data_IF_974487814021
#
_entry.id   IF_974487814021
#
_cell.length_a   1.000
_cell.length_b   1.000
_cell.length_c   1.000
_cell.angle_alpha   90.00
_cell.angle_beta   90.00
_cell.angle_gamma   90.00
#
_symmetry.space_group_name_H-M   'P 1'
#
loop_
_entity.id
_entity.type
_entity.pdbx_description
1 polymer ?
#
# COMPACT_ATOMS: atom_id res chain seq x y z
N UNK A 1 -29.56 31.49 -16.70
CA UNK A 1 -27.95 32.43 -16.55
C UNK A 1 -27.40 31.84 -14.81
N UNK A 2 -26.99 30.42 -14.99
CA UNK A 2 -26.62 29.52 -14.08
C UNK A 2 -25.61 30.11 -13.70
N UNK A 3 -25.47 30.29 -12.55
CA UNK A 3 -24.28 30.56 -11.58
C UNK A 3 -23.55 29.40 -11.44
N UNK A 4 -21.84 29.57 -12.06
CA UNK A 4 -20.58 28.38 -11.40
C UNK A 4 -21.06 28.10 -10.76
N UNK A 5 -20.91 26.27 -9.84
CA UNK A 5 -20.63 25.84 -8.67
C UNK A 5 -19.32 25.84 -8.36
N UNK A 6 -18.59 26.72 -7.16
CA UNK A 6 -17.42 26.51 -6.55
C UNK A 6 -17.30 24.80 -6.11
N UNK A 7 -16.10 24.62 -6.49
CA UNK A 7 -15.71 23.46 -6.16
C UNK A 7 -14.59 23.20 -4.62
N UNK A 8 -14.48 24.22 -4.46
CA UNK A 8 -14.48 24.54 -2.79
C UNK A 8 -15.26 24.07 -1.71
N UNK A 9 -16.43 23.86 -1.58
CA UNK A 9 -17.09 23.48 -0.65
C UNK A 9 -16.80 22.56 -0.22
N UNK A 10 -16.20 22.57 1.67
CA UNK A 10 -15.83 21.91 2.11
C UNK A 10 -17.53 21.19 2.47
N UNK A 11 -17.43 19.88 2.11
CA UNK A 11 -18.11 18.77 2.30
C UNK A 11 -17.89 18.61 3.99
N UNK A 12 -18.37 19.69 5.10
CA UNK A 12 -18.02 18.93 6.46
C UNK A 12 -19.00 17.56 6.77
N UNK A 13 -18.16 16.67 6.84
CA UNK A 13 -19.27 15.01 6.96
C UNK A 13 -18.37 15.23 8.46
N UNK A 14 -19.56 15.27 9.20
CA UNK A 14 -19.57 14.87 10.43
C UNK A 14 -19.16 13.60 10.69
N UNK A 15 -17.82 13.31 11.04
CA UNK A 15 -17.45 12.09 11.47
C UNK A 15 -16.96 11.92 12.87
N UNK A 16 -18.42 11.47 13.80
CA UNK A 16 -18.49 11.28 15.27
C UNK A 16 -17.48 9.71 14.72
N UNK A 17 -16.58 9.94 15.27
CA UNK A 17 -15.62 8.84 15.15
C UNK A 17 -15.17 8.13 16.92
N UNK A 18 -15.86 7.28 17.51
CA UNK A 18 -15.71 6.63 18.82
C UNK A 18 -14.47 6.00 19.28
N UNK A 19 -13.77 6.75 20.30
CA UNK A 19 -12.28 6.93 20.58
C UNK A 19 -12.03 4.51 20.54
N UNK A 20 -11.43 4.61 19.46
CA UNK A 20 -11.39 3.41 19.50
C UNK A 20 -10.05 2.71 20.43
N UNK A 21 -10.09 1.74 21.35
CA UNK A 21 -9.23 1.20 22.72
C UNK A 21 -8.06 1.56 21.89
N UNK A 22 -6.67 1.90 22.17
CA UNK A 22 -5.75 1.45 22.16
C UNK A 22 -5.13 0.21 21.76
N UNK A 23 -4.55 -0.51 20.79
CA UNK A 23 -3.80 -1.70 20.98
C UNK A 23 -3.03 -2.47 21.66
N UNK A 24 -3.20 -3.02 22.77
CA UNK A 24 -2.08 -4.12 23.59
C UNK A 24 -1.05 -5.10 22.90
N UNK A 25 -0.01 -5.32 23.18
CA UNK A 25 0.69 -6.15 22.80
C UNK A 25 0.35 -7.63 22.53
N UNK A 26 0.02 -7.78 21.20
CA UNK A 26 -0.76 -9.34 20.98
C UNK A 26 -1.85 -8.82 19.43
N UNK A 27 -2.55 -7.21 19.33
CA UNK A 27 -3.00 -6.62 18.81
C UNK A 27 -2.67 -6.65 17.09
N UNK A 28 -3.57 -6.81 16.50
CA UNK A 28 -3.28 -7.12 14.61
C UNK A 28 -2.55 -5.88 14.01
N UNK A 29 -1.85 -5.68 13.20
CA UNK A 29 -1.10 -4.99 12.50
C UNK A 29 -1.66 -3.56 12.03
N UNK A 30 -2.74 -3.88 11.16
CA UNK A 30 -3.75 -2.87 11.13
C UNK A 30 -5.39 -3.16 11.16
N UNK A 31 -5.72 -2.41 11.97
CA UNK A 31 -7.05 -2.33 12.15
C UNK A 31 -7.90 -1.26 10.90
N UNK A 32 -8.77 -1.44 10.21
CA UNK A 32 -9.40 -0.76 9.57
C UNK A 32 -11.22 -0.97 10.05
N UNK A 33 -11.48 0.11 10.62
CA UNK A 33 -12.89 0.05 11.45
C UNK A 33 -13.88 1.08 11.04
N UNK A 34 -15.25 0.70 10.11
CA UNK A 34 -16.26 1.45 10.03
C UNK A 34 -15.75 1.94 8.64
N UNK A 35 -15.14 1.46 7.92
CA UNK A 35 -14.53 2.93 6.65
C UNK A 35 -15.66 2.88 5.89
N UNK A 36 -15.62 4.16 4.80
CA UNK A 36 -16.60 5.03 4.12
C UNK A 36 -15.53 5.41 3.48
N UNK A 37 -15.87 5.35 2.21
CA UNK A 37 -15.29 6.04 0.76
C UNK A 37 -16.41 6.46 0.04
N UNK A 38 -16.39 7.48 -0.73
CA UNK A 38 -17.04 7.85 -1.91
C UNK A 38 -16.41 8.93 -2.91
N UNK A 39 -16.38 9.09 -4.14
CA UNK A 39 -15.94 10.12 -4.94
C UNK A 39 -17.93 10.88 -5.51
N UNK A 40 -17.73 11.87 -5.23
CA UNK A 40 -19.19 12.42 -5.58
C UNK A 40 -20.19 12.11 -4.87
N UNK A 41 -20.79 11.72 -5.50
CA UNK A 41 -21.98 10.69 -5.07
C UNK A 41 -22.06 8.97 -5.09
N UNK A 42 -21.37 8.82 -5.87
CA UNK A 42 -20.49 7.23 -6.11
C UNK A 42 -20.00 6.57 -4.51
N UNK A 43 -20.30 6.11 -3.69
CA UNK A 43 -19.52 5.15 -2.71
C UNK A 43 -19.66 4.09 -3.26
N UNK A 44 -17.95 4.09 -3.09
CA UNK A 44 -17.59 2.51 -3.46
C UNK A 44 -16.91 2.18 -2.03
N UNK A 45 -16.45 2.24 -0.91
CA UNK A 45 -16.45 1.70 0.83
C UNK A 45 -17.56 2.05 1.47
N UNK A 46 -18.29 0.81 2.02
CA UNK A 46 -19.33 1.24 2.94
C UNK A 46 -19.04 0.49 4.21
N UNK A 47 -19.19 1.45 4.92
CA UNK A 47 -18.88 0.60 6.63
C UNK A 47 -17.97 -0.72 6.19
N UNK A 48 -16.93 -0.85 6.13
CA UNK A 48 -15.56 -2.03 5.67
C UNK A 48 -14.84 -1.99 6.69
N UNK A 49 -14.81 -3.51 7.65
CA UNK A 49 -13.84 -3.45 9.02
C UNK A 49 -13.49 -4.76 8.21
N UNK A 50 -11.83 -4.49 9.14
CA UNK A 50 -10.97 -5.62 8.30
C UNK A 50 -9.37 -5.64 9.54
N UNK A 51 -9.27 -7.11 10.32
CA UNK A 51 -7.83 -6.78 11.02
C UNK A 51 -7.02 -7.82 10.65
N UNK A 52 -5.99 -7.11 10.33
CA UNK A 52 -4.54 -7.93 9.69
C UNK A 52 -3.75 -8.02 10.71
N UNK A 53 -2.68 -9.29 11.05
CA UNK A 53 -2.20 -9.55 12.31
C UNK A 53 -0.74 -9.41 11.47
N UNK A 54 0.05 -9.19 12.32
CA UNK A 54 1.76 -8.92 12.07
C UNK A 54 1.84 -10.45 11.41
N UNK A 55 2.52 -10.44 10.16
CA UNK A 55 3.06 -11.85 9.39
C UNK A 55 2.03 -12.15 9.02
N UNK A 56 0.55 -11.96 9.21
CA UNK A 56 -0.37 -12.40 8.24
C UNK A 56 0.04 -12.05 6.49
N UNK A 57 -0.54 -12.70 5.47
CA UNK A 57 -1.17 -12.59 3.93
C UNK A 57 -2.75 -12.52 4.10
N UNK A 58 -2.92 -11.14 4.25
CA UNK A 58 -4.47 -11.12 3.91
C UNK A 58 -4.55 -11.00 2.62
N UNK A 59 -5.35 -11.99 1.46
CA UNK A 59 -5.56 -11.47 0.12
C UNK A 59 -7.36 -10.99 0.05
N UNK A 60 -7.27 -10.34 -0.72
CA UNK A 60 -8.73 -9.31 -1.24
C UNK A 60 -9.14 -10.06 -2.34
N UNK A 61 -10.37 -10.80 -2.69
CA UNK A 61 -10.46 -11.21 -3.77
C UNK A 61 -12.48 -10.21 -4.31
N UNK A 62 -12.46 -10.51 -5.25
CA UNK A 62 -14.43 -10.27 -5.57
C UNK A 62 -13.86 -9.78 -6.78
N UNK A 63 -15.37 -8.76 -8.05
CA UNK A 63 -15.66 -8.56 -8.65
C UNK A 63 -14.49 -7.41 -8.98
N UNK A 64 -14.21 -6.34 -10.45
CA UNK A 64 -13.80 -5.43 -10.54
C UNK A 64 -14.70 -4.43 -10.54
N UNK A 65 -14.20 -3.30 -9.95
CA UNK A 65 -15.04 -2.29 -9.32
C UNK A 65 -16.08 -2.58 -7.47
N UNK A 66 -15.53 -3.52 -7.02
CA UNK A 66 -15.90 -3.55 -6.12
C UNK A 66 -14.84 -3.04 -4.79
N UNK A 67 -14.60 -1.90 -4.72
CA UNK A 67 -13.44 -1.21 -4.42
C UNK A 67 -11.98 -1.97 -3.75
N UNK A 68 -11.46 -2.74 -3.87
CA UNK A 68 -10.49 -3.45 -3.55
C UNK A 68 -9.11 -2.61 -3.62
N UNK A 69 -8.69 -2.04 -5.00
CA UNK A 69 -7.64 -0.95 -5.00
C UNK A 69 -8.35 0.03 -4.49
N UNK A 70 -9.15 0.73 -4.12
CA UNK A 70 -9.47 1.60 -3.40
C UNK A 70 -9.42 1.42 -2.04
N UNK A 71 -9.33 0.61 -1.42
CA UNK A 71 -9.37 0.03 0.10
C UNK A 71 -7.77 0.34 0.30
N UNK A 72 -6.78 -0.07 -0.57
CA UNK A 72 -5.32 -0.28 -0.44
C UNK A 72 -5.29 0.92 -0.84
N UNK A 73 -5.70 1.76 -1.25
CA UNK A 73 -5.12 3.33 -1.62
C UNK A 73 -5.42 4.12 -0.52
N UNK A 74 -6.49 4.21 0.31
CA UNK A 74 -6.98 4.11 1.55
C UNK A 74 -6.46 4.10 2.87
N UNK A 75 -5.85 2.62 2.82
CA UNK A 75 -4.73 2.59 3.87
C UNK A 75 -3.24 3.01 3.56
N UNK A 76 -2.77 2.93 2.37
CA UNK A 76 -1.76 3.84 2.00
C UNK A 76 -1.99 5.40 1.78
N UNK A 77 -3.40 6.03 2.21
CA UNK A 77 -3.51 7.58 2.46
C UNK A 77 -3.49 7.98 1.22
N UNK A 78 -3.66 7.55 0.22
CA UNK A 78 -3.55 7.93 -1.67
C UNK A 78 -4.98 8.42 -1.76
N UNK A 79 -5.99 7.91 -1.12
CA UNK A 79 -6.85 8.17 -1.28
C UNK A 79 -7.46 8.51 0.31
N UNK A 80 -8.22 9.87 0.56
CA UNK A 80 -9.09 10.35 1.91
C UNK A 80 -10.44 9.60 2.02
N UNK A 81 -10.23 8.98 3.56
CA UNK A 81 -11.68 8.62 3.65
C UNK A 81 -12.54 9.50 4.05
N UNK A 82 -14.32 9.36 4.03
CA UNK A 82 -15.09 9.76 4.49
C UNK A 82 -15.92 9.89 6.20
N UNK A 83 -15.24 8.40 6.11
CA UNK A 83 -15.80 8.02 8.00
C UNK A 83 -14.89 6.66 8.28
N UNK A 84 -15.50 6.75 9.29
CA UNK A 84 -14.28 5.13 10.06
C UNK A 84 -12.87 5.83 9.84
N UNK A 85 -12.15 4.34 10.84
CA UNK A 85 -10.61 4.77 10.50
C UNK A 85 -9.52 4.02 10.05
N UNK A 86 -8.69 3.89 10.26
CA UNK A 86 -7.22 3.19 9.67
C UNK A 86 -5.94 2.88 10.70
N UNK A 87 -5.85 2.34 11.61
CA UNK A 87 -4.83 1.94 12.50
C UNK A 87 -3.45 1.52 12.09
N UNK A 88 -2.21 1.37 11.91
CA UNK A 88 -1.61 0.86 11.68
C UNK A 88 -0.22 1.06 12.23
N UNK A 89 -0.02 -0.27 13.40
CA UNK A 89 0.70 -0.30 14.36
C UNK A 89 0.47 0.62 16.25
N UNK A 90 -0.72 0.81 16.13
CA UNK A 90 -1.05 1.66 17.21
C UNK A 90 -1.25 2.73 16.75
N UNK A 91 -0.64 3.19 15.26
CA UNK A 91 -1.01 4.65 14.90
C UNK A 91 -2.39 5.41 14.22
N UNK A 92 -2.74 6.40 14.41
CA UNK A 92 -3.98 6.83 13.57
C UNK A 92 -3.50 7.37 12.14
N UNK A 93 -3.93 6.49 10.99
CA UNK A 93 -3.62 6.64 9.98
C UNK A 93 -4.44 8.50 9.47
N UNK A 94 -3.37 9.29 9.13
CA UNK A 94 -3.78 10.68 8.42
C UNK A 94 -4.29 11.49 9.24
N UNK A 95 -4.76 11.50 10.37
CA UNK A 95 -5.37 12.48 11.51
C UNK A 95 -4.87 12.24 12.95
N UNK A 96 -4.79 13.42 13.26
CA UNK A 96 -4.44 13.64 15.27
C UNK A 96 -5.37 12.70 15.98
N UNK A 97 -4.31 12.07 16.72
CA UNK A 97 -5.24 11.07 17.92
C UNK A 97 -6.68 11.92 18.29
N UNK A 98 -6.37 12.79 19.09
CA UNK A 98 -6.66 13.63 20.03
C UNK A 98 -7.83 14.50 19.00
N UNK A 99 -9.30 13.84 19.28
CA UNK A 99 -10.20 14.68 18.41
C UNK A 99 -9.93 16.48 18.96
N UNK A 100 -10.80 16.96 18.12
CA UNK A 100 -11.15 18.69 18.37
C UNK A 100 -12.14 18.26 19.61
N UNK A 101 -12.39 20.30 20.38
CA UNK A 101 -13.58 20.17 21.22
C UNK A 101 -15.00 19.90 20.90
N UNK A 102 -14.98 20.18 19.07
CA UNK A 102 -16.39 19.55 18.65
C UNK A 102 -16.35 17.98 18.30
N UNK A 103 -15.59 17.25 18.52
CA UNK A 103 -15.41 16.04 18.26
C UNK A 103 -14.82 15.52 17.45
N UNK A 104 -14.19 16.37 16.21
CA UNK A 104 -13.82 16.25 14.89
C UNK A 104 -12.44 15.76 15.05
N UNK A 105 -11.67 14.92 13.86
CA UNK A 105 -10.48 14.83 13.88
C UNK A 105 -9.84 15.97 13.07
N UNK A 106 -8.70 16.17 13.61
CA UNK A 106 -7.82 17.12 13.21
C UNK A 106 -7.04 16.32 11.53
N UNK A 107 -6.88 16.68 10.32
CA UNK A 107 -6.22 16.10 9.71
C UNK A 107 -4.75 16.18 9.55
N UNK A 108 -3.54 15.53 9.45
CA UNK A 108 -2.41 15.40 9.93
C UNK A 108 -1.72 16.51 8.96
N UNK A 109 -0.33 17.11 8.99
CA UNK A 109 0.06 17.67 8.22
C UNK A 109 0.84 17.08 6.88
N UNK A 110 0.92 17.54 5.83
CA UNK A 110 1.56 16.65 4.57
C UNK A 110 2.77 15.80 4.99
N UNK A 111 3.47 16.56 5.69
CA UNK A 111 4.53 15.79 6.26
C UNK A 111 4.68 14.23 7.40
N UNK A 112 3.66 14.62 7.93
CA UNK A 112 3.18 13.21 9.06
C UNK A 112 2.68 12.27 8.41
N UNK A 113 2.17 13.15 7.14
CA UNK A 113 1.45 11.79 6.64
C UNK A 113 2.57 11.02 5.61
N UNK A 114 3.76 12.03 5.20
CA UNK A 114 4.32 11.22 4.55
C UNK A 114 4.88 10.60 5.39
N UNK A 115 5.27 11.14 6.52
CA UNK A 115 6.06 9.92 7.46
C UNK A 115 5.20 8.50 8.19
N UNK A 116 4.50 8.47 7.72
CA UNK A 116 3.26 7.33 8.19
C UNK A 116 3.01 6.77 6.41
N UNK A 117 3.36 7.28 5.85
CA UNK A 117 3.16 5.98 4.50
C UNK A 117 4.86 5.82 4.22
N UNK A 118 5.54 6.18 4.46
CA UNK A 118 6.93 5.86 4.36
C UNK A 118 7.51 4.25 5.16
N UNK A 119 6.03 3.78 6.28
CA UNK A 119 6.28 2.73 6.82
C UNK A 119 5.49 1.21 5.82
N UNK A 120 4.44 1.88 5.13
CA UNK A 120 3.87 1.23 4.24
C UNK A 120 4.37 1.05 2.58
N UNK A 121 4.85 0.13 2.28
CA UNK A 121 5.30 -0.18 0.93
C UNK A 121 3.91 -0.43 0.46
N UNK A 122 4.07 0.00 -1.47
CA UNK A 122 2.94 -0.61 -2.00
C UNK A 122 3.32 -0.51 -3.50
N UNK A 123 2.98 -1.75 -4.02
CA UNK A 123 3.19 -2.13 -5.76
C UNK A 123 2.24 -2.22 -5.96
N UNK A 124 1.86 -1.30 -7.50
CA UNK A 124 0.73 -1.13 -8.06
C UNK A 124 0.77 -2.10 -8.96
N UNK A 125 -0.65 -2.39 -9.87
CA UNK A 125 -0.97 -2.96 -11.15
C UNK A 125 0.42 -2.59 -12.34
N UNK A 126 0.24 -1.02 -12.59
CA UNK A 126 1.40 -1.00 -13.45
C UNK A 126 2.74 -0.25 -12.21
N UNK A 127 3.81 -0.89 -12.60
CA UNK A 127 5.59 -0.92 -12.72
C UNK A 127 5.76 0.50 -11.60
N UNK A 128 5.35 1.41 -12.71
CA UNK A 128 5.36 3.19 -12.26
C UNK A 128 6.51 3.05 -11.55
N UNK A 129 7.84 2.77 -12.78
CA UNK A 129 8.96 3.12 -11.89
C UNK A 129 9.59 4.03 -13.30
N UNK A 130 10.06 4.99 -12.61
CA UNK A 130 11.12 6.29 -13.11
C UNK A 130 11.87 5.52 -14.51
N UNK A 131 11.02 6.25 -15.42
CA UNK A 131 12.14 5.75 -16.68
C UNK A 131 13.44 6.40 -16.96
N UNK A 132 13.49 7.43 -16.66
CA UNK A 132 14.98 8.13 -16.44
C UNK A 132 15.97 7.74 -15.77
N UNK A 133 15.81 6.84 -14.61
CA UNK A 133 16.35 6.08 -13.35
C UNK A 133 16.40 4.51 -14.19
N UNK A 134 17.61 3.94 -13.53
CA UNK A 134 17.94 2.54 -13.43
C UNK A 134 17.21 2.08 -12.59
N UNK A 135 17.19 0.31 -12.73
CA UNK A 135 16.96 -0.20 -11.55
C UNK A 135 17.29 -0.08 -10.12
N UNK A 136 18.86 -0.10 -10.47
CA UNK A 136 19.41 0.49 -8.96
C UNK A 136 19.20 1.90 -8.14
N UNK A 137 19.10 3.04 -9.89
CA UNK A 137 18.32 3.94 -9.12
C UNK A 137 17.66 3.95 -8.88
N UNK A 138 16.02 3.39 -9.16
CA UNK A 138 14.16 3.41 -8.80
C UNK A 138 14.55 2.83 -7.56
N UNK A 139 15.72 1.83 -6.87
CA UNK A 139 15.82 1.10 -5.72
C UNK A 139 16.05 2.19 -4.48
N UNK A 140 17.36 2.87 -4.84
CA UNK A 140 17.98 3.97 -4.19
C UNK A 140 17.07 4.90 -3.77
N UNK A 141 16.43 5.79 -4.42
CA UNK A 141 15.55 7.02 -4.84
C UNK A 141 14.86 7.15 -3.49
N UNK A 142 13.93 6.36 -2.80
CA UNK A 142 13.35 6.46 -1.89
C UNK A 142 14.13 6.89 -0.59
N UNK A 143 15.05 5.68 -0.34
CA UNK A 143 15.92 5.98 1.06
C UNK A 143 16.24 7.04 0.84
N UNK A 144 17.16 7.58 -0.16
CA UNK A 144 17.78 8.71 0.07
C UNK A 144 17.20 9.77 -0.07
N UNK A 145 16.06 10.13 -0.15
CA UNK A 145 15.62 11.61 -0.60
C UNK A 145 14.35 11.49 0.76
N UNK A 146 13.72 10.33 1.12
CA UNK A 146 12.81 10.37 2.28
C UNK A 146 13.66 10.02 3.87
N UNK A 147 14.29 9.43 3.87
CA UNK A 147 15.02 8.81 5.03
C UNK A 147 16.37 9.41 5.12
N UNK A 148 17.02 9.92 4.34
CA UNK A 148 18.11 10.73 4.08
C UNK A 148 19.58 9.81 4.13
N UNK A 149 19.04 8.43 3.71
CA UNK A 149 20.07 7.20 4.01
C UNK A 149 21.36 7.72 3.11
N UNK A 150 22.57 7.56 3.42
CA UNK A 150 23.67 7.90 2.82
C UNK A 150 24.17 6.99 1.14
N UNK A 151 24.56 7.62 0.18
CA UNK A 151 24.53 7.17 -1.06
C UNK A 151 25.01 5.54 -1.12
N UNK A 152 26.22 5.79 -0.41
CA UNK A 152 26.66 4.02 -0.69
C UNK A 152 26.05 3.34 0.10
N UNK A 153 25.50 3.81 1.33
CA UNK A 153 24.07 2.82 2.33
C UNK A 153 23.49 2.02 1.33
N UNK A 154 22.30 3.14 1.03
CA UNK A 154 21.53 2.82 -0.38
C UNK A 154 21.83 2.20 -1.50
N UNK A 155 23.07 2.31 -1.98
CA UNK A 155 23.46 1.43 -2.90
C UNK A 155 23.55 0.11 -2.69
N UNK A 156 24.40 -0.40 -1.71
CA UNK A 156 24.46 -1.77 -0.91
C UNK A 156 23.13 -2.54 -1.05
N UNK A 157 21.81 -1.46 -0.21
CA UNK A 157 20.84 -2.17 0.43
C UNK A 157 20.16 -2.33 -1.36
N UNK A 158 20.13 -1.66 -2.27
CA UNK A 158 19.34 -1.76 -3.16
C UNK A 158 20.11 -2.84 -3.90
N UNK A 159 21.57 -3.16 -4.18
CA UNK A 159 22.12 -4.52 -4.96
C UNK A 159 21.14 -5.32 -4.12
N UNK A 160 21.70 -5.76 -2.80
CA UNK A 160 20.97 -6.79 -1.88
C UNK A 160 19.39 -7.27 -2.44
N UNK A 161 18.38 -5.88 -2.86
CA UNK A 161 17.32 -6.02 -2.79
C UNK A 161 17.06 -6.87 -4.03
N UNK A 162 17.69 -6.25 -5.16
CA UNK A 162 17.80 -6.44 -6.71
C UNK A 162 17.93 -7.48 -6.78
N UNK A 163 19.18 -8.87 -6.10
CA UNK A 163 19.63 -9.42 -5.74
C UNK A 163 18.86 -10.75 -4.90
N UNK A 164 17.52 -10.02 -4.34
CA UNK A 164 17.06 -10.68 -3.74
C UNK A 164 15.52 -10.61 -4.56
N UNK A 165 15.41 -9.96 -5.50
CA UNK A 165 14.67 -10.23 -6.51
C UNK A 165 15.04 -10.95 -7.85
N UNK A 166 15.90 -11.44 -7.82
CA UNK A 166 16.69 -11.77 -9.20
C UNK A 166 16.78 -11.34 -10.20
N UNK A 167 17.09 -9.89 -9.73
CA UNK A 167 17.89 -8.81 -10.78
C UNK A 167 19.06 -8.83 -10.35
N UNK A 168 20.19 -8.44 -10.35
CA UNK A 168 21.39 -8.10 -9.47
C UNK A 168 22.44 -7.64 -10.62
N UNK A 169 22.05 -9.30 -11.97
CA UNK A 169 22.70 -8.63 -13.23
C UNK A 169 22.08 -7.44 -14.11
N UNK A 170 20.64 -7.13 -13.33
CA UNK A 170 19.78 -5.94 -14.30
C UNK A 170 19.85 -4.75 -13.25
N UNK A 171 20.84 -3.85 -12.82
CA UNK A 171 20.76 -2.85 -12.05
C UNK A 171 21.61 -1.71 -12.65
N UNK A 172 21.84 -2.24 -13.35
CA UNK A 172 21.90 -0.95 -14.54
C UNK A 172 21.13 -1.13 -15.92
N UNK A 173 20.24 -1.61 -15.72
CA UNK A 173 19.58 -1.29 -17.01
C UNK A 173 18.52 -0.53 -16.52
N UNK A 174 17.89 0.17 -17.72
CA UNK A 174 16.45 1.41 -17.59
C UNK A 174 15.58 0.02 -17.78
N UNK A 175 13.86 0.69 -17.08
CA UNK A 175 12.61 0.25 -17.31
C UNK A 175 12.16 -0.25 -18.83
N UNK A 176 12.85 0.64 -19.99
CA UNK A 176 12.40 0.04 -21.22
C UNK A 176 13.13 -1.35 -21.55
N UNK A 177 14.48 -1.74 -21.02
CA UNK A 177 15.36 -2.34 -21.33
C UNK A 177 15.03 -4.02 -20.60
N UNK A 178 13.63 -3.96 -19.38
CA UNK A 178 13.20 -4.93 -18.61
C UNK A 178 11.66 -5.39 -18.93
N UNK A 179 11.82 -6.71 -19.06
CA UNK A 179 10.72 -7.31 -19.80
C UNK A 179 9.15 -6.45 -18.31
N UNK A 180 8.24 -6.90 -18.60
CA UNK A 180 7.04 -6.72 -17.65
C UNK A 180 7.71 -7.28 -15.84
N UNK A 181 7.48 -8.98 -16.00
CA UNK A 181 7.91 -8.93 -15.09
C UNK A 181 9.31 -8.89 -14.38
N UNK A 182 10.16 -8.46 -14.72
CA UNK A 182 11.29 -7.65 -14.56
C UNK A 182 10.93 -6.19 -14.00
N UNK A 183 10.37 -5.81 -14.72
CA UNK A 183 9.81 -4.41 -14.05
C UNK A 183 9.30 -4.22 -12.45
N UNK A 184 7.80 -5.50 -12.31
CA UNK A 184 7.23 -5.89 -11.02
C UNK A 184 8.29 -5.60 -10.19
N UNK A 185 9.10 -6.73 -10.76
CA UNK A 185 10.03 -7.24 -9.92
C UNK A 185 10.96 -6.10 -8.61
N UNK A 186 11.55 -5.08 -9.95
CA UNK A 186 11.96 -3.74 -9.85
C UNK A 186 11.26 -2.91 -8.57
N UNK A 187 10.03 -3.09 -9.07
CA UNK A 187 8.59 -1.89 -8.17
C UNK A 187 8.47 -2.84 -6.83
N UNK A 188 8.81 -4.07 -6.87
CA UNK A 188 8.42 -4.90 -5.38
C UNK A 188 10.21 -4.40 -4.68
N UNK A 189 11.47 -4.51 -4.80
CA UNK A 189 12.74 -4.22 -4.48
C UNK A 189 12.54 -2.56 -4.34
N UNK A 190 11.63 -1.70 -4.73
CA UNK A 190 12.04 0.05 -4.42
C UNK A 190 10.98 0.07 -3.47
N UNK A 191 9.65 -0.84 -2.70
CA UNK A 191 9.17 -0.82 -1.92
C UNK A 191 9.70 -1.19 -0.44
N UNK A 192 10.52 -2.58 -1.07
CA UNK A 192 11.55 -3.36 0.05
C UNK A 192 12.43 -2.52 1.18
N UNK A 193 13.09 -1.63 -0.12
CA UNK A 193 13.89 -0.51 0.29
C UNK A 193 13.79 0.52 1.35
N UNK A 194 12.53 0.72 1.37
CA UNK A 194 11.92 1.81 2.81
C UNK A 194 11.54 0.69 3.72
N UNK A 195 11.83 -1.11 3.98
CA UNK A 195 12.07 -1.20 5.27
C UNK A 195 10.61 -0.95 5.81
N UNK A 196 9.60 -1.42 4.83
CA UNK A 196 7.79 -1.39 5.52
C UNK A 196 7.76 -2.51 6.14
N UNK A 197 6.49 -2.17 7.21
CA UNK A 197 6.12 -2.86 8.27
C UNK A 197 4.59 -3.79 7.65
N UNK A 198 4.14 -3.33 6.48
CA UNK A 198 3.60 -3.89 5.89
C UNK A 198 3.41 -3.43 4.13
N UNK A 199 3.09 -4.70 3.34
CA UNK A 199 3.21 -4.32 1.77
C UNK A 199 2.29 -4.76 0.91
N UNK A 200 1.70 -3.63 0.56
CA UNK A 200 0.30 -3.53 -0.17
C UNK A 200 0.34 -4.24 -1.70
N UNK A 201 0.03 -4.61 -2.10
CA UNK A 201 -0.34 -5.50 -3.59
C UNK A 201 -1.51 -4.53 -4.13
N UNK A 202 -1.46 -4.40 -5.41
CA UNK A 202 -2.53 -4.13 -6.41
C UNK A 202 -2.53 -4.83 -7.11
N UNK A 203 -3.10 -6.06 -7.50
CA UNK A 203 -2.88 -6.75 -8.60
C UNK A 203 -2.04 -6.58 -9.58
N UNK A 204 -0.68 -7.39 -8.56
CA UNK A 204 1.26 -7.16 -8.88
C UNK A 204 1.15 -7.91 -10.42
N UNK A 205 0.60 -8.60 -10.74
CA UNK A 205 0.55 -9.65 -11.68
C UNK A 205 -0.42 -9.24 -13.28
N UNK A 206 -1.54 -8.57 -12.84
CA UNK A 206 -2.44 -8.21 -14.05
C UNK A 206 -2.22 -7.62 -15.14
N UNK A 207 -1.07 -6.90 -15.22
CA UNK A 207 -0.56 -5.97 -16.44
C UNK A 207 0.80 -6.89 -16.75
N UNK A 208 0.70 -8.45 -16.77
CA UNK A 208 2.18 -9.22 -17.14
C UNK A 208 1.60 -10.46 -18.15
N UNK A 209 2.18 -11.09 -18.72
CA UNK A 209 2.25 -12.03 -19.69
C UNK A 209 2.41 -13.07 -19.06
N UNK A 210 1.27 -14.10 -19.31
CA UNK A 210 0.92 -15.22 -18.14
C UNK A 210 2.47 -16.14 -17.90
N UNK A 211 3.22 -16.04 -18.63
CA UNK A 211 4.74 -16.74 -18.65
C UNK A 211 5.46 -15.92 -17.81
N UNK A 212 5.30 -14.80 -17.42
CA UNK A 212 6.16 -13.62 -16.73
C UNK A 212 5.30 -13.91 -14.98
N UNK A 213 4.26 -14.30 -15.38
CA UNK A 213 3.19 -14.47 -13.56
C UNK A 213 4.22 -15.13 -12.36
N UNK A 214 4.45 -16.33 -13.02
CA UNK A 214 5.17 -17.26 -12.07
C UNK A 214 6.83 -16.56 -11.12
N UNK A 215 7.36 -15.56 -11.89
CA UNK A 215 7.89 -15.18 -11.23
C UNK A 215 8.07 -14.24 -10.54
N UNK A 216 7.03 -13.20 -10.66
CA UNK A 216 6.41 -12.29 -9.74
C UNK A 216 5.81 -13.14 -8.65
N UNK A 217 5.18 -14.28 -8.48
CA UNK A 217 4.45 -15.28 -7.90
C UNK A 217 5.52 -15.88 -6.41
N UNK A 218 6.57 -16.18 -7.41
CA UNK A 218 7.39 -16.72 -6.40
C UNK A 218 8.22 -15.59 -5.72
N UNK A 219 8.19 -14.52 -5.81
CA UNK A 219 9.14 -13.31 -4.95
C UNK A 219 7.76 -12.95 -3.78
N UNK A 220 6.75 -12.85 -4.04
CA UNK A 220 5.48 -13.08 -3.45
C UNK A 220 5.33 -14.06 -2.46
N UNK A 221 5.63 -15.28 -2.55
CA UNK A 221 6.12 -15.86 -1.82
C UNK A 221 7.00 -16.14 -0.64
N UNK A 222 8.16 -15.68 -1.65
CA UNK A 222 9.49 -15.70 -0.44
C UNK A 222 9.20 -14.53 0.47
N UNK A 223 8.46 -13.56 0.33
CA UNK A 223 8.26 -12.68 1.11
C UNK A 223 6.95 -12.76 2.36
N UNK A 224 5.72 -13.75 1.87
CA UNK A 224 5.53 -14.62 2.80
C UNK A 224 5.62 -15.04 3.42
N UNK A 225 6.56 -16.31 3.22
CA UNK A 225 7.71 -17.09 3.84
C UNK A 225 8.73 -16.44 5.04
N UNK A 226 9.22 -15.19 4.42
CA UNK A 226 9.83 -14.33 5.41
C UNK A 226 9.01 -13.43 6.74
N UNK A 227 7.89 -14.06 6.76
CA UNK A 227 6.80 -13.08 7.97
C UNK A 227 6.48 -11.70 7.60
N UNK A 228 6.61 -11.37 6.22
CA UNK A 228 6.43 -10.12 5.68
C UNK A 228 5.21 -9.58 5.68
N UNK A 229 3.87 -9.51 6.55
CA UNK A 229 2.55 -8.53 6.61
C UNK A 229 2.32 -7.97 5.40
N UNK A 230 1.41 -8.89 4.67
CA UNK A 230 0.55 -8.18 3.47
C UNK A 230 -0.92 -8.00 3.20
N UNK A 231 -0.93 -7.00 2.19
CA UNK A 231 -2.19 -6.80 1.89
C UNK A 231 -2.54 -7.42 0.01
N UNK A 232 -3.18 -8.35 -0.27
CA UNK A 232 -2.32 -8.47 -1.56
C UNK A 232 -4.00 -8.58 -2.57
N UNK A 233 -4.55 -7.90 -3.50
CA UNK A 233 -5.60 -7.95 -4.45
C UNK A 233 -4.95 -8.59 -5.56
N UNK A 234 -5.81 -9.85 -5.88
CA UNK A 234 -5.22 -10.30 -7.07
C UNK A 234 -6.30 -11.29 -7.36
N UNK A 235 -6.28 -12.29 -8.72
CA UNK A 235 -7.43 -13.16 -9.51
C UNK A 235 -6.36 -14.10 -9.34
N UNK A 236 -5.31 -14.56 -8.88
CA UNK A 236 -4.04 -15.89 -9.06
C UNK A 236 -4.93 -16.24 -7.73
N UNK A 237 -5.76 -17.50 -7.71
CA UNK A 237 -6.47 -18.39 -7.15
C UNK A 237 -5.56 -19.37 -6.66
N UNK A 238 -4.50 -19.63 -7.29
CA UNK A 238 -3.73 -20.10 -6.73
C UNK A 238 -3.01 -19.72 -5.62
N UNK A 239 -2.14 -18.49 -5.75
CA UNK A 239 -1.56 -18.08 -4.52
C UNK A 239 -2.39 -17.96 -3.23
N UNK A 240 -3.53 -17.74 -3.69
CA UNK A 240 -4.63 -17.25 -2.52
C UNK A 240 -4.72 -18.70 -1.65
N UNK A 241 -4.66 -19.78 -1.62
CA UNK A 241 -4.89 -20.79 -1.53
C UNK A 241 -3.66 -21.59 -0.72
N UNK A 242 -2.50 -21.29 -1.34
CA UNK A 242 -1.24 -21.72 -1.07
C UNK A 242 -0.57 -20.42 0.38
N UNK A 243 -0.66 -19.29 0.33
CA UNK A 243 -0.19 -18.64 0.80
C UNK A 243 -1.07 -17.54 1.75
N UNK A 244 -2.26 -17.37 1.28
CA UNK A 244 -3.00 -16.80 2.52
C UNK A 244 -3.52 -16.97 3.59
N UNK A 245 -3.19 -16.29 5.21
CA UNK A 245 -3.86 -16.77 5.97
C UNK A 245 -5.71 -16.46 6.08
N UNK A 246 -5.77 -14.89 5.36
CA UNK A 246 -7.34 -15.13 5.51
C UNK A 246 -6.86 -13.95 3.97
N UNK A 247 -8.50 -14.56 3.84
CA UNK A 247 -9.43 -14.47 2.49
C UNK A 247 -10.35 -13.53 2.66
N UNK A 248 -10.67 -12.16 2.21
CA UNK A 248 -11.47 -11.24 1.96
C UNK A 248 -12.34 -10.92 0.83
N UNK A 249 -13.77 -11.05 1.12
CA UNK A 249 -14.20 -11.35 -0.60
C UNK A 249 -15.26 -9.76 -0.33
N UNK A 250 -14.85 -9.08 -1.25
CA UNK A 250 -15.46 -7.82 -1.35
C UNK A 250 -16.69 -7.75 -2.79
N UNK A 251 -17.92 -7.20 -2.84
CA UNK A 251 -18.67 -7.11 -3.56
C UNK A 251 -19.41 -5.84 -3.07
#
# INVERSE_FOLDING_TARGET
MSKPVNPDQDISTNTTLAPAATPSSGEPLVVIDGLWKAFGELVILKDVSLSVNRGDVTVLIGPSGSGKSTLLRCVNQLEQIQAGSIWIDGELQGYEQEPLSDGRLQRLKARDISRQRSRIGMVFQRFNLFPHMTALENVMEAPRQVKGVPKEKAKKRAIELLERVGLGDRATHYPGELSGGQQQRVAIARALAMDPEIMLFDEPTSALDPELVSEVLTVLQELAESGMTMIVVTHEMGFAREMADNVVFMD
#
